data_IF_360382071069
#
_entry.id   IF_360382071069
#
_cell.length_a   1.000
_cell.length_b   1.000
_cell.length_c   1.000
_cell.angle_alpha   90.00
_cell.angle_beta   90.00
_cell.angle_gamma   90.00
#
_symmetry.space_group_name_H-M   'P 1'
#
loop_
_entity.id
_entity.type
_entity.pdbx_description
1 polymer ?
#
# COMPACT_ATOMS: atom_id res chain seq x y z
N UNK A 1 -11.13 -8.58 78.10
CA UNK A 1 -12.11 -9.25 77.93
C UNK A 1 -12.30 -10.41 77.34
N UNK A 2 -12.50 -11.41 77.87
CA UNK A 2 -12.37 -12.29 76.99
C UNK A 2 -13.71 -12.28 75.88
N UNK A 3 -13.78 -12.72 74.48
CA UNK A 3 -14.59 -12.39 73.63
C UNK A 3 -15.64 -13.24 73.59
N UNK A 4 -16.71 -13.58 73.22
CA UNK A 4 -17.54 -14.19 73.13
C UNK A 4 -17.58 -15.25 71.92
N UNK A 5 -18.23 -16.57 72.17
CA UNK A 5 -18.19 -17.23 71.23
C UNK A 5 -18.53 -17.24 69.65
N UNK A 6 -19.33 -16.37 69.62
CA UNK A 6 -20.18 -15.45 68.74
C UNK A 6 -19.87 -14.67 68.20
N UNK A 7 -18.98 -13.78 69.08
CA UNK A 7 -17.76 -12.74 68.70
C UNK A 7 -16.77 -12.93 67.55
N UNK A 8 -16.24 -14.01 67.90
CA UNK A 8 -15.50 -15.06 68.23
C UNK A 8 -15.32 -15.29 66.40
N UNK A 9 -16.68 -15.94 65.85
CA UNK A 9 -17.09 -16.95 65.13
C UNK A 9 -17.55 -16.04 63.65
N UNK A 10 -18.08 -14.23 64.39
CA UNK A 10 -18.22 -13.42 63.34
C UNK A 10 -16.86 -12.46 62.73
N UNK A 11 -15.91 -12.68 63.75
CA UNK A 11 -14.40 -12.04 63.54
C UNK A 11 -13.98 -13.38 62.01
N UNK A 12 -13.86 -14.62 62.51
CA UNK A 12 -13.43 -15.64 61.87
C UNK A 12 -14.04 -15.40 60.02
N UNK A 13 -15.55 -15.64 60.51
CA UNK A 13 -16.53 -15.41 58.95
C UNK A 13 -16.06 -13.85 58.25
N UNK A 14 -15.85 -13.05 58.92
CA UNK A 14 -15.22 -11.57 58.20
C UNK A 14 -13.67 -11.91 57.30
N UNK A 15 -12.81 -12.64 58.36
CA UNK A 15 -11.61 -12.95 57.72
C UNK A 15 -11.46 -13.49 56.40
N UNK A 16 -12.74 -14.75 56.75
CA UNK A 16 -12.61 -15.69 55.47
C UNK A 16 -13.31 -15.25 53.99
N UNK A 17 -14.10 -14.25 53.75
CA UNK A 17 -14.84 -13.54 53.09
C UNK A 17 -14.30 -12.58 52.50
N UNK A 18 -13.22 -11.76 53.34
CA UNK A 18 -12.40 -11.02 52.77
C UNK A 18 -11.37 -11.50 52.10
N UNK A 19 -10.47 -12.69 52.87
CA UNK A 19 -9.55 -13.55 51.81
C UNK A 19 -9.86 -14.00 50.67
N UNK A 20 -11.70 -14.58 50.64
CA UNK A 20 -12.10 -15.30 49.29
C UNK A 20 -12.24 -14.18 48.20
N UNK A 21 -12.60 -12.57 48.92
CA UNK A 21 -12.90 -11.63 47.77
C UNK A 21 -11.70 -11.10 47.28
N UNK A 22 -10.49 -11.41 47.85
CA UNK A 22 -8.82 -11.09 47.27
C UNK A 22 -8.61 -12.00 46.74
N UNK A 23 -8.83 -13.42 46.92
CA UNK A 23 -8.28 -14.42 46.11
C UNK A 23 -9.53 -14.66 44.89
N UNK A 24 -10.78 -14.25 44.82
CA UNK A 24 -11.41 -13.78 43.59
C UNK A 24 -10.69 -13.11 42.78
N UNK A 25 -10.71 -11.84 43.16
CA UNK A 25 -10.33 -10.69 42.62
C UNK A 25 -8.49 -10.90 41.81
N UNK A 26 -8.23 -11.84 42.34
CA UNK A 26 -6.96 -12.14 42.20
C UNK A 26 -6.87 -13.07 40.94
N UNK A 27 -7.70 -13.82 40.58
CA UNK A 27 -8.02 -14.74 39.61
C UNK A 27 -9.00 -14.22 38.53
N UNK A 28 -9.55 -13.54 38.46
CA UNK A 28 -10.38 -12.75 37.44
C UNK A 28 -9.27 -11.77 36.85
N UNK A 29 -8.35 -11.05 38.05
CA UNK A 29 -7.13 -10.10 37.00
C UNK A 29 -6.35 -11.03 36.21
N UNK A 30 -5.58 -12.35 36.66
CA UNK A 30 -4.69 -13.32 36.13
C UNK A 30 -5.47 -13.88 34.94
N UNK A 31 -6.82 -14.31 35.03
CA UNK A 31 -7.86 -14.58 34.13
C UNK A 31 -7.81 -13.48 32.64
N UNK A 32 -8.46 -12.23 33.21
CA UNK A 32 -8.24 -11.01 32.41
C UNK A 32 -7.00 -10.86 31.33
N UNK A 33 -5.85 -10.90 32.37
CA UNK A 33 -4.78 -10.49 31.33
C UNK A 33 -4.66 -12.16 30.46
N UNK A 34 -4.44 -13.39 31.32
CA UNK A 34 -4.16 -14.42 30.09
C UNK A 34 -5.29 -14.48 28.80
N UNK A 35 -6.33 -14.10 28.74
CA UNK A 35 -7.07 -13.82 27.63
C UNK A 35 -7.06 -12.59 26.97
N UNK A 36 -6.27 -11.74 27.10
CA UNK A 36 -5.78 -10.45 26.73
C UNK A 36 -4.72 -11.08 25.55
N UNK A 37 -4.17 -11.75 26.15
CA UNK A 37 -2.82 -12.40 25.90
C UNK A 37 -3.40 -13.43 24.59
N UNK A 38 -4.11 -14.49 24.56
CA UNK A 38 -4.66 -15.42 23.78
C UNK A 38 -5.54 -14.56 22.52
N UNK A 39 -6.21 -13.49 22.93
CA UNK A 39 -6.91 -12.82 22.00
C UNK A 39 -5.69 -12.16 20.87
N UNK A 40 -4.85 -11.35 21.16
CA UNK A 40 -3.91 -10.69 20.61
C UNK A 40 -2.90 -11.79 19.73
N UNK A 41 -2.94 -12.97 19.96
CA UNK A 41 -2.20 -14.17 19.53
C UNK A 41 -2.80 -14.64 18.41
N UNK A 42 -4.25 -14.80 18.62
CA UNK A 42 -5.20 -15.20 17.90
C UNK A 42 -5.73 -14.27 16.84
N UNK A 43 -5.12 -12.96 16.87
CA UNK A 43 -5.64 -12.02 16.53
C UNK A 43 -4.49 -12.20 15.15
N UNK A 44 -3.32 -11.65 15.46
CA UNK A 44 -1.81 -12.01 14.82
C UNK A 44 -2.00 -12.99 14.05
N UNK A 45 -2.30 -14.50 14.19
CA UNK A 45 -2.62 -16.07 13.66
C UNK A 45 -3.64 -15.41 12.42
N UNK A 46 -4.81 -14.82 12.86
CA UNK A 46 -6.16 -14.61 11.63
C UNK A 46 -5.08 -13.59 10.89
N UNK A 47 -4.79 -12.46 10.97
CA UNK A 47 -4.51 -11.49 9.94
C UNK A 47 -2.71 -12.36 9.69
N UNK A 48 -1.97 -13.18 9.70
CA UNK A 48 -0.79 -13.63 9.16
C UNK A 48 -1.92 -14.75 7.96
N UNK A 49 -2.85 -15.59 8.47
CA UNK A 49 -3.30 -16.20 7.83
C UNK A 49 -4.50 -15.55 6.13
N UNK A 50 -4.51 -14.36 6.58
CA UNK A 50 -5.52 -13.38 5.96
C UNK A 50 -4.25 -12.89 4.87
N UNK A 51 -3.03 -12.56 5.23
CA UNK A 51 -2.01 -11.89 4.38
C UNK A 51 -1.76 -13.23 3.44
N UNK A 52 -1.42 -13.70 4.01
CA UNK A 52 -0.85 -14.93 3.53
C UNK A 52 -1.82 -15.79 2.00
N UNK A 53 -3.26 -15.91 2.05
CA UNK A 53 -4.16 -16.15 1.23
C UNK A 53 -4.39 -14.78 0.18
N UNK A 54 -4.11 -13.41 0.69
CA UNK A 54 -4.31 -12.54 -0.51
C UNK A 54 -3.26 -11.88 -0.82
N UNK A 55 -1.80 -11.97 -0.53
CA UNK A 55 -0.86 -12.28 -1.09
C UNK A 55 -0.09 -12.27 -2.74
N UNK A 56 -0.86 -13.21 -3.12
CA UNK A 56 -1.01 -13.42 -4.80
C UNK A 56 -1.53 -12.86 -5.22
N UNK A 57 -3.04 -12.66 -4.75
CA UNK A 57 -4.14 -11.46 -5.36
C UNK A 57 -3.47 -10.16 -5.48
N UNK A 58 -2.86 -9.69 -4.25
CA UNK A 58 -2.33 -8.32 -3.97
C UNK A 58 -0.53 -7.89 -4.93
N UNK A 59 0.06 -8.99 -4.94
CA UNK A 59 0.93 -8.91 -5.76
C UNK A 59 0.48 -8.54 -7.35
N UNK A 60 -0.58 -9.78 -7.88
CA UNK A 60 -0.63 -8.97 -9.48
C UNK A 60 -1.64 -8.04 -9.30
N UNK A 61 -2.00 -7.48 -8.26
CA UNK A 61 -2.96 -6.08 -8.70
C UNK A 61 -1.90 -5.06 -8.71
N UNK A 62 -0.69 -5.29 -7.85
CA UNK A 62 0.43 -4.76 -7.91
C UNK A 62 1.75 -4.37 -8.75
N UNK A 63 1.52 -5.96 -9.91
CA UNK A 63 2.24 -5.84 -10.87
C UNK A 63 1.65 -5.34 -12.09
N UNK A 64 0.62 -5.69 -12.30
CA UNK A 64 -0.18 -5.34 -14.07
C UNK A 64 -1.02 -4.11 -13.82
N UNK A 65 -0.93 -3.66 -15.06
CA UNK A 65 -2.03 -2.37 -15.32
C UNK A 65 -2.62 -3.11 -16.39
N UNK A 66 -4.11 -2.38 -17.19
CA UNK A 66 -4.79 -3.21 -18.46
C UNK A 66 -5.14 -1.93 -18.41
N UNK A 67 -4.88 -1.58 -20.24
CA UNK A 67 -4.87 -0.46 -20.67
C UNK A 67 -6.42 -0.72 -21.48
N UNK A 68 -7.39 -0.11 -22.02
CA UNK A 68 -9.06 -0.32 -22.45
C UNK A 68 -8.49 0.19 -23.97
N UNK A 69 -8.88 -0.76 -24.77
CA UNK A 69 -9.03 -0.19 -26.46
C UNK A 69 -10.09 -0.42 -26.94
N UNK A 70 -10.10 0.55 -27.76
CA UNK A 70 -11.08 0.85 -28.59
C UNK A 70 -11.81 0.17 -29.57
N UNK A 71 -11.07 -0.81 -30.21
CA UNK A 71 -11.50 -2.05 -30.87
C UNK A 71 -10.19 -3.03 -30.78
N UNK A 72 -10.80 -4.63 -30.86
CA UNK A 72 -10.18 -5.33 -30.97
C UNK A 72 -9.03 -5.52 -32.20
N UNK A 73 -9.32 -5.06 -33.61
CA UNK A 73 -8.60 -4.27 -34.32
C UNK A 73 -7.33 -3.60 -34.28
N UNK A 74 -6.90 -3.01 -32.96
CA UNK A 74 -5.89 -2.05 -32.37
C UNK A 74 -4.54 -2.99 -32.04
N UNK A 75 -5.23 -3.85 -31.58
CA UNK A 75 -4.38 -5.07 -30.90
C UNK A 75 -3.34 -5.61 -32.19
N UNK A 76 -4.03 -5.80 -33.35
CA UNK A 76 -2.85 -6.20 -34.52
C UNK A 76 -2.58 -5.03 -34.72
N UNK A 77 -2.91 -3.78 -34.85
CA UNK A 77 -1.68 -2.40 -35.33
C UNK A 77 -0.67 -2.23 -33.95
N UNK A 78 -0.85 -2.71 -32.83
CA UNK A 78 0.35 -2.87 -31.54
C UNK A 78 0.90 -3.86 -31.89
N UNK A 79 0.25 -5.08 -32.31
CA UNK A 79 1.67 -6.09 -32.58
C UNK A 79 2.69 -5.57 -33.87
N UNK A 80 2.07 -4.92 -35.04
CA UNK A 80 2.46 -4.67 -35.75
C UNK A 80 3.02 -6.28 -36.90
N UNK A 81 3.86 -5.57 -38.34
CA UNK A 81 4.13 -6.76 -38.65
C UNK A 81 5.22 -7.62 -37.95
N UNK A 82 5.05 -8.96 -37.76
CA UNK A 82 5.94 -9.76 -37.21
C UNK A 82 6.47 -9.25 -35.79
N UNK A 83 5.82 -8.72 -34.98
CA UNK A 83 5.84 -8.32 -33.46
C UNK A 83 6.61 -7.00 -33.47
N UNK A 84 7.04 -6.46 -34.75
CA UNK A 84 7.92 -5.24 -34.18
C UNK A 84 7.53 -4.16 -33.83
N UNK A 85 6.69 -3.64 -33.76
CA UNK A 85 5.52 -2.32 -32.46
C UNK A 85 6.05 -2.82 -31.13
N UNK A 86 5.46 -4.13 -31.24
CA UNK A 86 5.04 -4.57 -29.28
C UNK A 86 6.84 -4.73 -29.40
N UNK A 87 7.86 -5.17 -30.15
CA UNK A 87 8.82 -5.25 -29.44
C UNK A 87 9.81 -4.03 -29.17
N UNK A 88 9.62 -2.81 -30.21
CA UNK A 88 10.21 -1.21 -29.80
C UNK A 88 9.25 -1.51 -28.67
N UNK A 89 7.82 -1.57 -28.27
CA UNK A 89 7.33 -0.83 -26.61
C UNK A 89 8.05 -1.35 -25.79
N UNK A 90 8.49 -2.51 -25.94
CA UNK A 90 8.76 -2.98 -24.59
C UNK A 90 10.12 -3.05 -24.37
N UNK A 91 10.82 -2.76 -25.54
CA UNK A 91 12.63 -2.51 -25.52
C UNK A 91 12.40 -0.87 -24.87
N UNK A 92 11.37 -0.11 -25.25
CA UNK A 92 11.77 1.60 -25.15
C UNK A 92 10.92 1.85 -23.45
N UNK A 93 10.52 0.51 -23.00
CA UNK A 93 9.33 0.93 -21.99
C UNK A 93 10.42 0.20 -20.59
N UNK A 94 10.91 -1.08 -21.03
CA UNK A 94 11.14 -2.01 -20.40
C UNK A 94 9.80 -2.71 -19.36
N UNK A 95 9.13 -3.26 -20.14
CA UNK A 95 7.08 -3.49 -19.53
C UNK A 95 7.09 -4.58 -20.46
N UNK A 96 6.38 -5.65 -20.24
CA UNK A 96 5.85 -6.69 -20.67
C UNK A 96 4.19 -6.56 -21.27
N UNK A 97 4.38 -6.64 -22.45
CA UNK A 97 3.11 -6.39 -23.24
C UNK A 97 2.76 -7.63 -23.50
N UNK A 98 1.45 -8.19 -22.13
CA UNK A 98 0.89 -9.14 -22.44
C UNK A 98 -0.62 -8.94 -23.47
N UNK A 99 -1.03 -9.73 -24.63
CA UNK A 99 -1.82 -9.53 -25.26
C UNK A 99 -2.60 -10.89 -25.41
N UNK A 100 -3.75 -11.03 -24.83
CA UNK A 100 -4.32 -12.47 -24.77
C UNK A 100 -5.69 -12.27 -25.87
N UNK A 101 -6.36 -13.51 -25.17
CA UNK A 101 -7.79 -13.46 -26.30
C UNK A 101 -9.20 -12.22 -25.31
N UNK A 102 -8.35 -11.55 -23.94
CA UNK A 102 -9.71 -10.64 -23.35
C UNK A 102 -10.04 -9.44 -24.32
N UNK A 103 -11.27 -9.33 -24.71
CA UNK A 103 -11.62 -8.31 -25.64
C UNK A 103 -11.22 -6.79 -25.23
N UNK A 104 -10.75 -6.32 -26.22
CA UNK A 104 -10.25 -4.81 -26.03
C UNK A 104 -9.79 -4.34 -24.99
N UNK A 105 -8.73 -5.22 -24.56
CA UNK A 105 -8.02 -5.00 -23.59
C UNK A 105 -6.22 -4.99 -23.76
N UNK A 106 -5.38 -4.58 -23.27
CA UNK A 106 -3.63 -5.20 -22.88
C UNK A 106 -3.24 -5.27 -21.83
N UNK A 107 -2.98 -6.18 -21.42
CA UNK A 107 -2.21 -6.37 -20.31
C UNK A 107 -0.84 -5.83 -20.19
N UNK A 108 -0.27 -4.75 -19.25
CA UNK A 108 1.00 -3.89 -18.94
C UNK A 108 1.51 -4.66 -17.66
N UNK A 109 2.96 -5.22 -17.59
CA UNK A 109 3.23 -6.11 -16.72
C UNK A 109 4.61 -5.79 -16.21
N UNK A 110 4.78 -5.48 -14.96
CA UNK A 110 6.42 -4.73 -14.78
C UNK A 110 6.15 -4.58 -13.17
N UNK A 111 7.70 -4.72 -12.36
CA UNK A 111 7.73 -4.66 -10.67
C UNK A 111 7.81 -3.08 -10.95
N UNK A 112 8.74 -2.69 -11.96
CA UNK A 112 8.93 -1.08 -11.80
C UNK A 112 7.51 -0.25 -12.13
N UNK A 113 6.85 0.26 -11.22
CA UNK A 113 5.48 0.88 -11.26
C UNK A 113 6.05 2.08 -12.14
N UNK A 114 7.03 2.64 -12.24
CA UNK A 114 7.07 3.74 -12.96
C UNK A 114 7.17 3.42 -14.09
N UNK A 115 8.39 2.54 -14.65
CA UNK A 115 8.00 1.97 -16.19
C UNK A 115 6.95 1.82 -16.40
N UNK A 116 5.60 0.94 -15.98
CA UNK A 116 4.38 0.58 -16.22
C UNK A 116 3.53 1.28 -16.63
N UNK A 117 3.82 2.62 -15.38
CA UNK A 117 3.10 4.35 -15.72
C UNK A 117 3.44 4.59 -17.19
N UNK A 118 4.55 4.88 -17.50
CA UNK A 118 4.96 5.51 -18.80
C UNK A 118 4.75 4.68 -19.61
N UNK A 119 4.74 3.29 -19.92
CA UNK A 119 4.54 2.40 -20.90
C UNK A 119 2.81 2.12 -21.29
N UNK A 120 1.87 2.72 -19.68
CA UNK A 120 0.03 3.24 -20.24
C UNK A 120 -0.06 4.47 -20.55
N UNK A 121 1.19 5.14 -20.25
CA UNK A 121 0.73 6.94 -20.72
C UNK A 121 1.01 6.79 -22.36
N UNK A 122 2.10 6.15 -22.68
CA UNK A 122 2.51 5.86 -23.61
C UNK A 122 1.69 5.05 -24.83
N UNK A 123 0.95 3.83 -24.38
CA UNK A 123 0.22 3.22 -25.16
C UNK A 123 -1.18 4.50 -25.62
N UNK A 124 -1.76 5.08 -24.40
CA UNK A 124 -3.13 5.38 -24.88
C UNK A 124 -2.63 6.44 -25.90
N UNK A 125 -1.90 7.28 -25.47
CA UNK A 125 -1.34 8.34 -26.24
C UNK A 125 -1.12 7.88 -28.04
N UNK A 126 -0.23 6.59 -28.01
CA UNK A 126 -0.02 5.53 -28.99
C UNK A 126 -2.19 5.46 -29.68
N UNK A 127 -2.58 5.02 -29.20
CA UNK A 127 -3.66 4.62 -29.18
C UNK A 127 -4.61 5.85 -29.84
N UNK A 128 -5.11 6.97 -29.43
CA UNK A 128 -5.77 7.87 -29.82
C UNK A 128 -4.62 8.54 -30.63
N UNK A 129 -3.64 8.36 -31.15
CA UNK A 129 -3.13 9.52 -32.23
C UNK A 129 -2.82 8.36 -33.73
N UNK A 130 -3.49 7.09 -33.22
CA UNK A 130 -3.11 6.00 -34.45
C UNK A 130 -2.62 5.52 -34.93
N UNK A 131 -1.30 6.39 -35.12
CA UNK A 131 0.21 6.22 -36.03
C UNK A 131 1.44 5.31 -34.99
N UNK A 132 0.97 4.11 -35.30
CA UNK A 132 2.20 3.24 -34.36
C UNK A 132 2.95 2.47 -35.14
N UNK A 133 4.23 3.48 -35.16
CA UNK A 133 5.19 2.68 -36.04
C UNK A 133 6.75 2.69 -34.75
N UNK A 134 7.76 1.86 -35.00
CA UNK A 134 8.68 1.64 -33.45
C UNK A 134 9.50 3.20 -33.65
N UNK A 135 9.62 4.24 -34.21
CA UNK A 135 10.17 5.58 -34.51
C UNK A 135 9.21 6.41 -33.29
N UNK A 136 7.98 6.42 -33.62
CA UNK A 136 6.69 7.14 -32.61
C UNK A 136 6.42 6.35 -31.69
N UNK A 137 7.33 5.28 -31.31
CA UNK A 137 6.65 4.56 -30.33
C UNK A 137 8.46 5.31 -29.32
N UNK A 138 9.50 5.68 -29.88
CA UNK A 138 10.31 6.15 -28.92
C UNK A 138 9.97 6.87 -28.40
N UNK A 139 9.83 7.86 -29.47
CA UNK A 139 9.37 9.61 -29.27
C UNK A 139 8.60 9.41 -28.45
N UNK A 140 7.13 8.94 -28.64
CA UNK A 140 6.20 8.92 -27.45
C UNK A 140 6.32 8.39 -25.80
N UNK A 141 7.50 7.51 -25.85
CA UNK A 141 7.65 7.13 -24.44
C UNK A 141 8.84 7.88 -24.22
N UNK A 142 9.73 8.17 -24.79
CA UNK A 142 10.39 9.50 -24.48
C UNK A 142 9.62 10.77 -23.64
N UNK A 143 8.86 11.28 -24.50
CA UNK A 143 7.65 12.21 -23.81
C UNK A 143 7.13 12.24 -22.73
N UNK A 144 6.54 10.92 -22.66
CA UNK A 144 5.90 10.42 -21.64
C UNK A 144 6.91 10.32 -20.38
N UNK A 145 8.09 9.70 -20.23
CA UNK A 145 9.18 9.65 -19.48
C UNK A 145 9.13 10.88 -18.41
N UNK A 146 9.41 12.50 -19.15
CA UNK A 146 9.56 13.70 -19.50
C UNK A 146 8.72 13.87 -18.65
N UNK A 147 7.32 13.79 -18.70
CA UNK A 147 6.45 14.29 -18.46
C UNK A 147 5.59 13.64 -17.09
N UNK A 148 6.49 12.36 -16.82
CA UNK A 148 6.48 11.57 -15.62
C UNK A 148 6.78 12.22 -14.48
N UNK A 149 8.34 12.78 -15.13
CA UNK A 149 9.56 13.58 -13.77
C UNK A 149 8.63 14.54 -13.49
N UNK A 150 8.54 15.12 -14.16
CA UNK A 150 7.37 16.77 -13.98
C UNK A 150 6.63 16.78 -13.38
N UNK A 151 5.48 15.37 -13.10
CA UNK A 151 4.62 15.03 -12.39
C UNK A 151 5.00 14.59 -10.78
N UNK A 152 6.04 13.95 -11.10
CA UNK A 152 6.23 13.04 -9.77
C UNK A 152 6.83 14.76 -9.07
N UNK A 153 8.13 15.45 -9.78
CA UNK A 153 8.22 16.67 -9.16
C UNK A 153 7.06 17.81 -8.67
N UNK A 154 6.32 17.54 -8.71
CA UNK A 154 5.26 18.41 -8.90
C UNK A 154 4.18 17.84 -7.53
N UNK A 155 3.93 16.21 -7.49
CA UNK A 155 3.74 15.56 -6.30
C UNK A 155 4.54 15.79 -4.92
N UNK A 156 5.89 16.06 -5.36
CA UNK A 156 6.66 16.27 -4.07
C UNK A 156 6.91 17.74 -3.67
N UNK A 157 6.54 18.13 -4.85
CA UNK A 157 6.35 20.20 -4.07
C UNK A 157 5.37 19.97 -3.64
N UNK A 158 3.79 19.22 -4.00
CA UNK A 158 3.11 19.12 -3.39
C UNK A 158 3.01 18.76 -1.39
N UNK A 159 3.70 17.46 -1.03
CA UNK A 159 3.74 16.84 0.11
C UNK A 159 4.39 17.85 0.43
N UNK A 160 5.81 18.23 0.45
CA UNK A 160 6.30 19.53 1.22
C UNK A 160 5.83 21.01 1.63
N UNK A 161 4.76 20.85 1.22
CA UNK A 161 4.14 22.38 0.83
C UNK A 161 2.46 21.75 1.99
N UNK A 162 2.20 20.52 1.68
CA UNK A 162 1.25 20.12 2.97
C UNK A 162 1.58 20.19 4.48
N UNK A 163 2.81 19.98 4.10
CA UNK A 163 3.74 19.49 5.87
C UNK A 163 3.85 20.37 6.21
N UNK A 164 4.21 21.54 5.54
CA UNK A 164 4.88 22.89 5.64
C UNK A 164 6.60 22.52 6.02
N UNK A 165 6.68 21.85 5.30
CA UNK A 165 8.66 21.54 5.32
C UNK A 165 8.95 22.41 4.16
N UNK A 166 10.28 23.46 4.73
CA UNK A 166 11.08 24.29 4.07
C UNK A 166 12.20 23.62 3.80
N UNK A 167 12.82 24.22 2.83
CA UNK A 167 14.24 24.22 2.52
C UNK A 167 14.45 22.69 2.35
N UNK A 168 13.87 21.77 1.91
CA UNK A 168 14.76 20.72 1.45
C UNK A 168 15.18 20.34 0.24
N UNK A 169 16.31 20.10 -0.14
CA UNK A 169 16.84 19.70 -1.40
C UNK A 169 16.10 19.26 -2.60
N UNK A 170 15.99 19.82 -3.65
CA UNK A 170 15.28 19.25 -5.06
C UNK A 170 15.17 17.99 -5.47
N UNK A 171 16.58 17.28 -5.29
CA UNK A 171 16.19 15.46 -5.22
C UNK A 171 15.25 15.47 -4.24
N UNK A 172 15.55 15.64 -3.08
CA UNK A 172 14.51 14.81 -1.62
C UNK A 172 13.42 14.79 -2.19
N UNK A 173 13.07 16.30 -2.66
CA UNK A 173 11.61 16.75 -3.17
C UNK A 173 11.35 15.81 -4.56
N UNK A 174 11.95 15.00 -5.18
CA UNK A 174 11.47 14.53 -6.32
C UNK A 174 11.79 13.17 -6.47
N UNK A 175 12.29 12.52 -4.91
CA UNK A 175 12.08 11.44 -4.06
C UNK A 175 11.06 11.17 -3.65
N UNK A 176 10.65 11.95 -2.80
CA UNK A 176 9.60 12.24 -2.63
C UNK A 176 8.25 11.83 -3.04
N UNK A 177 7.93 12.35 -4.11
CA UNK A 177 6.88 12.54 -5.45
C UNK A 177 7.31 11.25 -6.00
N UNK A 178 8.03 10.32 -6.34
CA UNK A 178 8.14 9.46 -6.44
C UNK A 178 8.00 8.48 -5.79
N UNK A 179 7.28 8.28 -4.59
CA UNK A 179 6.61 7.91 -3.77
C UNK A 179 4.97 7.70 -4.11
N UNK A 180 4.57 8.22 -4.77
CA UNK A 180 3.32 8.27 -5.35
C UNK A 180 2.89 7.08 -6.63
N UNK A 181 4.29 6.46 -6.76
CA UNK A 181 4.27 5.64 -8.06
C UNK A 181 4.79 4.42 -7.20
N UNK A 182 4.73 4.05 -5.52
CA UNK A 182 5.11 2.89 -5.32
C UNK A 182 3.78 2.46 -4.15
N UNK A 183 4.11 1.36 -4.04
CA UNK A 183 2.69 0.19 -3.40
C UNK A 183 3.72 -0.63 -2.21
N UNK A 184 3.25 -0.21 -0.89
CA UNK A 184 3.93 -1.54 0.00
C UNK A 184 3.10 -1.68 1.10
N UNK A 185 2.70 -3.09 1.25
CA UNK A 185 1.23 -3.60 1.69
C UNK A 185 0.16 -2.89 1.52
N UNK A 186 0.32 -2.98 0.32
CA UNK A 186 -1.34 -2.31 -0.36
C UNK A 186 -1.75 -1.10 0.30
N UNK A 187 -1.05 -0.22 0.74
CA UNK A 187 -0.97 0.99 0.41
C UNK A 187 0.27 1.69 -0.12
N UNK A 188 -0.48 2.69 -0.75
CA UNK A 188 0.30 4.10 -1.33
C UNK A 188 1.96 4.53 -0.79
N UNK A 189 2.53 4.38 -1.06
CA UNK A 189 3.70 5.12 -0.02
C UNK A 189 3.33 6.24 0.39
N UNK A 190 3.28 7.27 -0.46
CA UNK A 190 3.46 8.68 -0.64
C UNK A 190 2.37 9.00 0.70
N UNK A 191 1.17 8.55 0.53
CA UNK A 191 -0.11 8.91 1.44
C UNK A 191 -0.20 8.26 2.62
N UNK A 192 0.53 6.63 3.08
CA UNK A 192 0.93 6.59 3.98
C UNK A 192 1.99 7.52 4.81
N UNK A 193 2.94 8.14 3.96
CA UNK A 193 4.08 8.29 4.90
C UNK A 193 3.39 10.14 5.25
N UNK A 194 2.75 10.80 4.38
CA UNK A 194 1.91 12.07 4.71
C UNK A 194 1.03 11.62 6.40
N UNK A 195 0.67 10.65 6.51
CA UNK A 195 -0.19 10.36 7.57
C UNK A 195 0.60 10.18 8.64
N UNK A 196 1.54 9.24 8.47
CA UNK A 196 2.51 9.30 9.32
C UNK A 196 3.06 10.66 9.87
N UNK A 197 3.53 11.23 8.73
CA UNK A 197 3.91 12.49 9.52
C UNK A 197 3.51 13.51 9.77
N UNK A 198 1.99 13.50 9.77
CA UNK A 198 0.84 13.92 10.59
C UNK A 198 0.35 13.55 11.73
N UNK A 199 0.70 12.45 12.49
CA UNK A 199 0.43 11.70 13.42
C UNK A 199 1.52 12.07 14.31
N UNK A 200 2.77 11.94 13.98
CA UNK A 200 4.05 12.11 14.55
C UNK A 200 4.25 13.66 14.73
N UNK A 201 3.63 14.12 14.38
CA UNK A 201 3.22 15.90 14.64
C UNK A 201 2.51 16.52 15.81
N UNK A 202 1.49 15.30 15.46
CA UNK A 202 0.32 15.76 16.47
C UNK A 202 0.65 15.03 17.89
N UNK A 203 1.71 13.99 17.67
CA UNK A 203 2.31 13.38 19.03
C UNK A 203 3.58 14.04 19.82
N UNK A 204 4.26 14.72 19.12
CA UNK A 204 5.17 15.51 19.53
C UNK A 204 4.26 16.78 20.32
N UNK A 205 3.33 17.45 19.79
CA UNK A 205 2.90 18.60 20.12
C UNK A 205 1.91 18.14 21.67
N UNK A 206 1.58 17.01 21.73
CA UNK A 206 1.13 16.74 23.35
C UNK A 206 2.40 16.69 23.99
N UNK A 207 3.80 16.54 23.67
CA UNK A 207 4.80 16.28 24.71
C UNK A 207 6.14 18.00 24.66
N UNK A 208 5.48 18.81 24.48
CA UNK A 208 5.66 20.04 24.85
C UNK A 208 4.70 20.99 25.98
#
# INVERSE_FOLDING_TARGET
AAMSKEDARAVLLKQVDDELTHEKAMKISAYQANMKDECDNLARELIGQAIARCAADATSEATVSVVPLPSDEMKGRIIGREGRNIRALETATGCDLIIDDTPEAITLSSFDQTRREVARMALERLIADGRIHPARIEETVDKCRRELEIQMKREGDKAVMELGIHSLHPDLVKLIGRLKYRTSFGQNVLSHSLEVAWLAGLLSLIHI
#
